data_IF_083474959430
#
_entry.id   IF_083474959430
#
_cell.length_a   1.000
_cell.length_b   1.000
_cell.length_c   1.000
_cell.angle_alpha   90.00
_cell.angle_beta   90.00
_cell.angle_gamma   90.00
#
_symmetry.space_group_name_H-M   'P 1'
#
loop_
_entity.id
_entity.type
_entity.pdbx_description
1 polymer ?
#
# COMPACT_ATOMS: atom_id res chain seq x y z
N UNK A 1 -32.63 36.07 33.12
CA UNK A 1 -33.05 34.49 33.47
C UNK A 1 -34.50 34.60 33.41
N UNK A 2 -34.53 33.79 31.79
CA UNK A 2 -35.98 33.81 32.04
C UNK A 2 -36.15 32.35 30.62
N UNK A 3 -36.89 31.46 31.34
CA UNK A 3 -37.48 29.94 31.20
C UNK A 3 -38.67 30.11 29.65
N UNK A 4 -38.22 29.51 28.69
CA UNK A 4 -39.24 29.19 27.69
C UNK A 4 -39.23 27.61 27.60
N UNK A 5 -40.45 27.21 28.04
CA UNK A 5 -40.71 25.66 27.73
C UNK A 5 -41.20 25.89 26.78
N UNK A 6 -40.74 25.16 25.92
CA UNK A 6 -41.76 24.42 24.44
C UNK A 6 -41.66 22.75 24.84
N UNK A 7 -42.81 22.16 25.30
CA UNK A 7 -43.10 20.54 24.70
C UNK A 7 -43.79 20.29 24.39
N UNK A 8 -43.95 19.22 22.95
CA UNK A 8 -45.05 18.75 22.03
C UNK A 8 -44.18 17.68 21.28
N UNK A 9 -43.57 16.46 21.65
CA UNK A 9 -44.56 15.47 20.90
C UNK A 9 -44.90 15.28 19.34
N UNK A 10 -44.34 14.73 18.40
CA UNK A 10 -44.27 13.78 17.33
C UNK A 10 -43.68 12.99 16.42
N UNK A 11 -43.72 11.80 17.18
CA UNK A 11 -44.26 10.72 16.68
C UNK A 11 -43.89 10.61 15.01
N UNK A 12 -43.19 9.25 14.85
CA UNK A 12 -42.97 8.70 13.71
C UNK A 12 -42.04 9.06 12.74
N UNK A 13 -41.37 8.05 12.26
CA UNK A 13 -41.26 7.00 11.50
C UNK A 13 -40.23 6.08 11.23
N UNK A 14 -40.31 4.83 11.83
CA UNK A 14 -38.99 3.64 11.88
C UNK A 14 -38.79 3.28 10.45
N UNK A 15 -37.72 3.96 10.47
CA UNK A 15 -36.86 3.11 9.13
C UNK A 15 -35.89 2.54 9.41
N UNK A 16 -36.47 1.37 9.53
CA UNK A 16 -35.38 -0.19 9.72
C UNK A 16 -34.87 -0.10 8.45
N UNK A 17 -33.57 0.32 7.82
CA UNK A 17 -33.10 0.11 6.79
C UNK A 17 -32.08 -1.13 7.10
N UNK A 18 -32.76 -2.29 7.21
CA UNK A 18 -31.91 -3.74 7.01
C UNK A 18 -31.17 -3.28 5.30
N UNK A 19 -30.13 -3.28 5.47
CA UNK A 19 -29.00 -3.70 4.37
C UNK A 19 -28.20 -4.96 4.71
N UNK A 20 -29.31 -5.80 4.28
CA UNK A 20 -27.79 -7.38 4.74
C UNK A 20 -27.46 -8.02 3.26
N UNK A 21 -26.07 -6.81 3.04
CA UNK A 21 -25.68 -7.48 1.55
C UNK A 21 -24.15 -7.84 2.06
N UNK A 22 -24.06 -9.21 2.79
CA UNK A 22 -22.87 -10.01 3.20
C UNK A 22 -22.38 -10.30 1.42
N UNK A 23 -21.97 -9.46 0.81
CA UNK A 23 -21.23 -10.29 -0.54
C UNK A 23 -20.07 -10.15 -0.12
N UNK A 24 -19.67 -11.69 0.36
CA UNK A 24 -18.30 -12.12 0.35
C UNK A 24 -17.92 -11.43 -0.69
N UNK A 25 -17.06 -10.78 -0.77
CA UNK A 25 -16.33 -10.26 -1.89
C UNK A 25 -15.07 -11.51 -2.40
N UNK A 26 -15.16 -12.56 -3.05
CA UNK A 26 -14.56 -13.41 -3.41
C UNK A 26 -13.10 -12.83 -4.00
N UNK A 27 -11.93 -13.71 -4.00
CA UNK A 27 -10.61 -12.73 -4.08
C UNK A 27 -10.81 -13.12 -5.66
N UNK A 28 -10.92 -11.89 -6.53
CA UNK A 28 -11.12 -12.02 -8.01
C UNK A 28 -9.92 -12.68 -8.81
N UNK A 29 -10.12 -13.95 -9.62
CA UNK A 29 -8.87 -14.72 -10.12
C UNK A 29 -8.16 -13.60 -11.19
N UNK A 30 -8.13 -12.58 -11.20
CA UNK A 30 -7.05 -11.48 -12.29
C UNK A 30 -5.96 -12.10 -12.93
N UNK A 31 -5.51 -13.13 -12.10
CA UNK A 31 -4.16 -13.34 -12.57
C UNK A 31 -3.75 -15.13 -12.72
N UNK A 32 -5.32 -15.93 -13.44
CA UNK A 32 -5.35 -17.13 -13.72
C UNK A 32 -4.49 -17.35 -14.95
N UNK A 33 -3.54 -17.98 -15.34
CA UNK A 33 -3.16 -18.33 -16.62
C UNK A 33 -3.78 -18.81 -17.13
N UNK A 34 -4.94 -19.84 -16.54
CA UNK A 34 -6.13 -20.86 -17.47
C UNK A 34 -7.80 -20.05 -17.74
N UNK A 35 -7.81 -18.29 -17.18
CA UNK A 35 -9.11 -18.45 -17.32
C UNK A 35 -8.87 -17.65 -19.16
N UNK A 36 -10.13 -18.27 -19.11
CA UNK A 36 -10.92 -17.74 -20.52
C UNK A 36 -10.47 -15.55 -20.67
N UNK A 37 -10.42 -15.56 -21.65
CA UNK A 37 -10.54 -13.55 -22.41
C UNK A 37 -11.73 -13.61 -21.92
N UNK A 38 -13.09 -14.18 -21.89
CA UNK A 38 -14.32 -13.54 -21.46
C UNK A 38 -13.99 -13.35 -19.93
N UNK A 39 -13.73 -14.84 -19.20
CA UNK A 39 -13.92 -14.02 -17.92
C UNK A 39 -12.68 -12.86 -17.41
N UNK A 40 -12.10 -12.35 -18.05
CA UNK A 40 -10.98 -11.52 -17.79
C UNK A 40 -11.84 -10.17 -18.02
N UNK A 41 -12.21 -10.05 -19.06
CA UNK A 41 -13.21 -9.02 -19.27
C UNK A 41 -14.39 -8.95 -18.02
N UNK A 42 -15.42 -9.79 -17.90
CA UNK A 42 -16.10 -10.42 -17.06
C UNK A 42 -15.44 -9.63 -15.54
N UNK A 43 -14.16 -10.07 -15.26
CA UNK A 43 -13.76 -9.69 -13.72
C UNK A 43 -13.15 -8.20 -13.57
N UNK A 44 -12.68 -7.44 -14.92
CA UNK A 44 -12.70 -6.57 -15.54
C UNK A 44 -13.65 -5.47 -15.14
N UNK A 45 -14.88 -5.84 -15.77
CA UNK A 45 -15.98 -5.12 -15.97
C UNK A 45 -16.70 -5.14 -14.69
N UNK A 46 -16.19 -5.83 -13.32
CA UNK A 46 -16.96 -5.99 -12.05
C UNK A 46 -15.43 -5.16 -11.22
N UNK A 47 -15.04 -4.89 -11.56
CA UNK A 47 -13.64 -3.66 -11.11
C UNK A 47 -13.90 -2.65 -10.31
N UNK A 48 -14.82 -2.59 -8.69
CA UNK A 48 -14.70 -1.62 -8.31
C UNK A 48 -13.44 -0.83 -7.99
N UNK A 49 -12.87 -0.15 -8.47
CA UNK A 49 -11.26 0.70 -7.14
C UNK A 49 -11.86 1.11 -6.39
N UNK A 50 -13.06 1.44 -5.82
CA UNK A 50 -13.59 2.34 -4.37
C UNK A 50 -13.61 0.84 -3.59
N UNK A 51 -13.95 -0.07 -3.84
CA UNK A 51 -14.44 -1.55 -2.76
C UNK A 51 -12.91 -1.94 -2.64
N UNK A 52 -11.98 -1.95 -3.56
CA UNK A 52 -10.95 -2.09 -3.55
C UNK A 52 -9.66 -1.11 -2.70
N UNK A 53 -9.67 0.21 -2.45
CA UNK A 53 -9.52 1.13 -2.25
C UNK A 53 -9.42 0.66 -0.66
N UNK A 54 -11.23 0.65 -0.45
CA UNK A 54 -11.41 0.68 1.22
C UNK A 54 -10.79 -0.65 1.93
N UNK A 55 -10.31 -1.80 1.04
CA UNK A 55 -9.90 -3.05 1.98
C UNK A 55 -8.47 -3.15 1.58
N UNK A 56 -7.25 -2.20 0.75
CA UNK A 56 -5.74 -2.07 1.05
C UNK A 56 -5.81 -1.63 2.30
N UNK A 57 -4.80 -2.18 2.69
CA UNK A 57 -4.50 -1.49 3.90
C UNK A 57 -2.55 -1.98 3.82
N UNK A 58 -1.82 -0.76 5.09
CA UNK A 58 -0.42 -0.96 4.64
C UNK A 58 -0.17 -2.19 5.40
N UNK A 59 1.12 -3.07 4.46
CA UNK A 59 1.38 -4.59 5.48
C UNK A 59 2.00 -3.83 6.36
N UNK A 60 1.89 -5.18 7.24
CA UNK A 60 2.46 -4.72 8.77
C UNK A 60 4.18 -5.14 8.14
N UNK A 61 5.25 -4.80 9.15
CA UNK A 61 6.78 -4.87 9.14
C UNK A 61 6.98 -6.23 9.06
N UNK A 62 7.65 -6.43 8.30
CA UNK A 62 8.08 -7.69 8.34
C UNK A 62 9.92 -8.16 9.11
N UNK A 63 10.18 -6.64 9.17
CA UNK A 63 11.71 -6.69 10.52
C UNK A 63 11.69 -5.47 11.15
N UNK A 64 11.81 -5.10 11.71
CA UNK A 64 12.80 -3.50 12.40
C UNK A 64 13.77 -3.27 12.58
N UNK A 65 13.95 -2.55 11.94
CA UNK A 65 15.58 -2.31 11.78
C UNK A 65 16.15 -0.98 11.91
N UNK A 66 16.48 -0.28 12.41
CA UNK A 66 16.30 1.35 13.29
C UNK A 66 17.11 1.59 11.91
N UNK A 67 18.58 0.97 11.49
CA UNK A 67 19.40 1.49 10.54
C UNK A 67 18.75 1.75 9.19
N UNK A 68 18.32 0.82 8.55
CA UNK A 68 17.53 1.07 7.84
C UNK A 68 16.17 1.67 7.09
N UNK A 69 15.74 1.68 8.67
CA UNK A 69 14.33 2.89 9.24
C UNK A 69 14.89 4.26 8.71
N UNK A 70 16.04 4.99 9.77
CA UNK A 70 16.63 6.06 9.16
C UNK A 70 17.26 6.64 8.09
N UNK A 71 18.02 5.27 7.33
CA UNK A 71 18.43 5.30 5.94
C UNK A 71 17.15 5.72 5.15
N UNK A 72 16.27 4.73 4.83
CA UNK A 72 14.79 5.38 3.94
C UNK A 72 14.08 6.16 3.95
N UNK A 73 13.86 6.98 5.40
CA UNK A 73 13.08 8.28 5.80
C UNK A 73 14.42 9.41 5.50
N UNK A 74 15.66 9.27 5.33
CA UNK A 74 16.58 10.52 4.56
C UNK A 74 16.30 10.52 3.54
N UNK A 75 15.52 9.44 2.58
CA UNK A 75 15.87 9.63 1.03
C UNK A 75 14.34 9.66 0.45
N UNK A 76 13.36 9.65 1.32
CA UNK A 76 12.15 9.58 1.25
C UNK A 76 11.37 11.31 1.02
N UNK A 77 12.49 12.45 1.40
CA UNK A 77 11.84 13.22 0.41
C UNK A 77 12.41 13.60 -0.44
N UNK A 78 13.66 13.25 -1.16
CA UNK A 78 14.09 13.28 -1.96
C UNK A 78 13.09 12.76 -3.34
N UNK A 79 12.52 11.57 -3.41
CA UNK A 79 11.73 10.80 -3.72
C UNK A 79 10.49 11.44 -4.22
N UNK A 80 10.00 11.48 -3.02
CA UNK A 80 8.62 11.85 -2.81
C UNK A 80 8.57 13.37 -2.15
N UNK A 81 8.66 14.31 -3.16
CA UNK A 81 8.59 16.04 -2.58
C UNK A 81 7.34 16.25 -2.21
N UNK A 82 6.63 16.96 -1.47
CA UNK A 82 6.09 17.75 -1.06
C UNK A 82 4.59 16.88 -0.36
N UNK A 83 5.20 15.38 -0.34
CA UNK A 83 3.93 14.56 0.49
C UNK A 83 4.72 14.18 1.88
N UNK A 84 3.45 14.02 3.17
CA UNK A 84 3.93 14.07 4.55
C UNK A 84 3.91 12.57 4.53
N UNK A 85 5.25 11.94 5.07
CA UNK A 85 5.53 10.58 5.30
C UNK A 85 4.48 10.11 6.88
N UNK A 86 3.52 9.27 6.81
CA UNK A 86 2.69 9.06 7.99
C UNK A 86 3.85 8.07 9.16
N UNK A 87 3.51 6.66 7.65
CA UNK A 87 4.35 5.78 8.29
C UNK A 87 4.67 4.61 7.26
N UNK A 88 6.40 3.73 7.80
CA UNK A 88 7.17 3.44 7.52
C UNK A 88 6.52 1.56 7.95
N UNK A 89 6.77 0.82 7.13
CA UNK A 89 7.04 -0.36 7.30
C UNK A 89 7.79 -1.34 6.07
N UNK A 90 9.14 -2.06 6.68
CA UNK A 90 10.08 -2.81 5.89
C UNK A 90 9.19 -4.09 5.81
N UNK A 91 9.70 -4.18 4.36
CA UNK A 91 8.77 -5.67 3.56
C UNK A 91 10.30 -6.40 3.35
N UNK A 92 11.45 -6.09 3.42
CA UNK A 92 12.45 -6.74 3.70
C UNK A 92 13.00 -7.30 4.90
N UNK A 93 13.06 -8.84 5.31
CA UNK A 93 13.36 -9.45 6.39
C UNK A 93 15.03 -9.20 6.24
N UNK A 94 15.46 -9.44 5.18
CA UNK A 94 17.15 -9.65 5.01
C UNK A 94 17.37 -8.97 3.70
N UNK A 95 18.75 -8.94 3.01
CA UNK A 95 18.82 -8.68 2.13
C UNK A 95 18.86 -9.50 0.82
N UNK A 96 18.08 -9.20 0.05
CA UNK A 96 17.67 -10.21 -1.09
C UNK A 96 18.68 -10.04 -1.82
N UNK A 97 19.51 -11.33 -2.28
CA UNK A 97 20.28 -11.56 -3.41
C UNK A 97 19.72 -11.90 -4.83
N UNK A 98 20.36 -11.24 -5.52
CA UNK A 98 20.01 -11.88 -7.21
C UNK A 98 20.91 -12.39 -7.67
N UNK A 99 20.65 -13.49 -8.02
CA UNK A 99 21.66 -14.22 -8.86
C UNK A 99 21.37 -14.63 -10.21
N UNK A 100 21.78 -14.58 -11.82
CA UNK A 100 21.70 -14.30 -12.57
C UNK A 100 21.56 -16.53 -12.92
N UNK A 101 20.55 -16.76 -13.53
CA UNK A 101 19.89 -17.89 -13.70
C UNK A 101 20.75 -18.91 -13.78
N UNK A 102 21.69 -18.31 -14.65
CA UNK A 102 22.43 -20.01 -15.72
C UNK A 102 23.68 -19.87 -14.79
N UNK A 103 24.32 -18.62 -14.66
CA UNK A 103 25.72 -18.40 -14.08
C UNK A 103 25.76 -18.81 -13.01
N UNK A 104 24.70 -18.56 -12.10
CA UNK A 104 24.59 -18.58 -10.37
C UNK A 104 25.64 -17.16 -9.95
N UNK A 105 25.71 -16.32 -10.83
CA UNK A 105 26.87 -15.67 -10.59
C UNK A 105 25.82 -14.62 -9.57
N UNK A 106 26.15 -13.02 -8.81
CA UNK A 106 25.79 -12.48 -7.79
C UNK A 106 25.74 -11.34 -8.81
N UNK A 107 24.42 -10.82 -9.19
CA UNK A 107 24.03 -9.41 -9.73
C UNK A 107 23.94 -8.67 -8.56
N UNK A 108 23.14 -8.65 -7.50
CA UNK A 108 22.73 -7.41 -7.10
C UNK A 108 22.13 -7.58 -5.53
N UNK A 109 22.22 -7.31 -4.56
CA UNK A 109 21.02 -7.34 -3.21
C UNK A 109 20.49 -5.95 -3.03
N UNK A 110 19.23 -6.40 -2.60
CA UNK A 110 18.22 -5.30 -2.05
C UNK A 110 17.60 -5.16 -1.24
N UNK A 111 17.57 -4.23 0.12
CA UNK A 111 16.19 -3.89 1.03
C UNK A 111 15.32 -3.01 0.53
N UNK A 112 13.97 -2.99 0.78
CA UNK A 112 12.94 -2.41 0.97
C UNK A 112 11.89 -1.84 1.63
N UNK A 113 11.19 -0.47 1.71
CA UNK A 113 9.97 -0.42 2.51
C UNK A 113 8.97 -0.16 1.97
N UNK A 114 7.62 0.08 2.43
CA UNK A 114 6.34 0.50 1.75
C UNK A 114 6.75 1.78 2.74
N UNK A 115 5.99 2.96 2.36
CA UNK A 115 5.62 3.98 3.40
C UNK A 115 4.32 4.67 3.04
N UNK A 116 3.63 4.70 3.83
CA UNK A 116 2.00 5.14 3.25
C UNK A 116 2.09 7.17 4.18
N UNK A 117 1.72 7.77 2.71
CA UNK A 117 2.10 8.86 2.60
C UNK A 117 0.68 9.62 2.43
N UNK A 118 0.88 10.97 2.75
CA UNK A 118 -0.41 11.80 2.35
C UNK A 118 0.09 13.23 1.93
N UNK A 119 -0.66 13.02 0.43
CA UNK A 119 -0.42 14.02 -0.33
C UNK A 119 -0.90 15.56 0.06
N UNK A 120 -0.23 16.27 -0.80
CA UNK A 120 -0.58 18.13 -0.89
C UNK A 120 -2.26 18.17 -0.51
N UNK A 121 -3.08 17.55 -1.58
CA UNK A 121 -4.62 17.38 -1.69
C UNK A 121 -5.23 16.26 -0.82
N UNK A 122 -4.72 15.78 0.40
CA UNK A 122 -4.92 14.89 1.62
C UNK A 122 -5.32 13.81 0.99
N UNK A 123 -5.10 13.33 -0.19
CA UNK A 123 -4.86 11.75 -0.75
C UNK A 123 -4.17 10.87 0.29
N UNK A 124 -4.25 9.43 0.49
CA UNK A 124 -3.33 9.23 1.20
C UNK A 124 -2.79 7.97 -0.02
N UNK A 125 -2.16 7.54 0.41
CA UNK A 125 -0.90 6.45 -0.90
C UNK A 125 -0.20 5.49 0.01
N UNK A 126 -0.25 4.13 -0.43
CA UNK A 126 1.18 3.68 -0.31
C UNK A 126 2.24 3.63 -1.45
N UNK A 127 3.41 4.19 -0.85
CA UNK A 127 4.28 4.01 -2.27
C UNK A 127 5.90 3.35 -1.86
N UNK A 128 6.51 2.40 -2.63
CA UNK A 128 7.40 1.66 -2.40
C UNK A 128 8.79 2.59 -2.80
N UNK A 129 10.04 2.02 -1.77
CA UNK A 129 11.49 2.45 -2.04
C UNK A 129 11.98 1.28 -1.58
N UNK A 130 13.14 1.21 -2.64
CA UNK A 130 13.93 0.32 -2.50
C UNK A 130 15.35 0.71 -2.64
N UNK A 131 16.44 -0.04 -1.80
CA UNK A 131 18.03 0.46 -2.16
C UNK A 131 18.45 -0.70 -2.42
N UNK A 132 19.38 -1.01 -3.94
CA UNK A 132 19.83 -1.86 -4.43
C UNK A 132 21.79 -1.82 -4.28
N UNK A 133 22.27 -2.72 -4.12
CA UNK A 133 23.88 -2.84 -4.38
C UNK A 133 24.37 -3.85 -5.62
N UNK A 134 24.75 -3.46 -6.42
CA UNK A 134 25.38 -4.20 -7.53
C UNK A 134 26.49 -4.87 -7.24
N UNK A 135 26.57 -5.97 -7.42
CA UNK A 135 27.98 -6.80 -7.12
C UNK A 135 28.92 -6.86 -9.03
N UNK A 136 29.91 -6.04 -8.04
CA UNK A 136 31.05 -5.94 -9.24
C UNK A 136 32.14 -6.26 -9.13
N UNK A 137 33.05 -6.75 -9.47
CA UNK A 137 34.56 -7.27 -9.47
C UNK A 137 35.20 -7.98 -7.66
N UNK A 138 34.28 -8.29 -7.68
CA UNK A 138 34.61 -9.57 -6.36
C UNK A 138 33.83 -8.90 -5.19
N UNK A 139 32.75 -7.40 -5.37
CA UNK A 139 31.90 -6.93 -4.06
C UNK A 139 30.87 -6.63 -4.49
N UNK A 140 30.22 -6.12 -3.01
CA UNK A 140 29.09 -5.04 -3.46
C UNK A 140 29.70 -3.27 -3.83
N UNK A 141 28.90 -3.08 -4.66
CA UNK A 141 29.28 -1.21 -4.87
C UNK A 141 28.59 -0.48 -4.12
N UNK A 142 29.01 0.90 -4.06
CA UNK A 142 28.22 1.75 -3.47
C UNK A 142 26.50 1.54 -4.06
N UNK A 143 25.74 1.68 -3.25
CA UNK A 143 24.37 1.52 -3.33
C UNK A 143 23.33 2.82 -3.87
N UNK A 144 22.13 2.34 -4.05
CA UNK A 144 21.31 3.60 -5.07
C UNK A 144 19.85 3.26 -4.72
N UNK A 145 18.73 4.41 -4.79
CA UNK A 145 17.95 3.85 -4.33
C UNK A 145 16.99 3.95 -5.61
N UNK A 146 15.85 3.29 -5.85
CA UNK A 146 14.62 3.50 -6.70
C UNK A 146 13.75 2.95 -5.86
N UNK A 147 12.63 3.75 -6.83
CA UNK A 147 11.39 3.92 -6.51
C UNK A 147 10.35 2.33 -7.05
N UNK A 148 9.37 1.74 -6.13
CA UNK A 148 9.00 0.45 -6.41
C UNK A 148 8.12 0.92 -7.45
N UNK A 149 8.37 2.32 -7.85
CA UNK A 149 6.94 2.49 -9.74
C UNK A 149 5.73 2.52 -9.29
N UNK A 150 5.11 1.91 -8.32
CA UNK A 150 3.72 1.38 -7.61
C UNK A 150 3.39 2.32 -6.67
N UNK A 151 2.70 3.28 -6.36
CA UNK A 151 1.77 3.84 -6.11
C UNK A 151 0.55 3.05 -5.96
N UNK A 152 0.14 2.89 -4.30
CA UNK A 152 -1.01 2.33 -4.41
C UNK A 152 -1.88 3.41 -3.47
N UNK A 153 -3.63 3.50 -3.92
CA UNK A 153 -4.26 4.29 -3.36
C UNK A 153 -4.90 4.04 -2.01
N UNK A 154 -4.84 4.36 -0.84
CA UNK A 154 -5.48 3.93 0.32
C UNK A 154 -6.23 4.77 1.07
N UNK A 155 -7.55 4.84 1.52
CA UNK A 155 -7.99 5.41 2.55
C UNK A 155 -7.50 5.81 4.09
N UNK A 156 -6.90 6.98 4.07
CA UNK A 156 -6.24 7.31 5.50
C UNK A 156 -6.66 6.91 6.69
N UNK A 157 -7.50 6.20 6.94
CA UNK A 157 -8.04 5.40 8.28
C UNK A 157 -7.42 3.92 8.12
N UNK A 158 -6.34 3.33 6.94
CA UNK A 158 -6.68 2.29 6.59
C UNK A 158 -4.95 1.90 6.75
N UNK A 159 -4.22 2.84 7.22
CA UNK A 159 -2.38 3.25 7.75
C UNK A 159 -2.44 2.48 8.95
#
# INVERSE_FOLDING_TARGET
MTLIRFAALGAACSLTLLIADTALAQPAPANDPKASARERVRAQRNYDPRARIATTRLPAPVTVNPEWERMFREQFAKFFPGDTLIKQSLYSRDWYVKRHPITNEIEYRQIGTNFAVKGADGSCRIVALDYYETWQSGGYQRGYFQDGFKQEPILCENI
#
